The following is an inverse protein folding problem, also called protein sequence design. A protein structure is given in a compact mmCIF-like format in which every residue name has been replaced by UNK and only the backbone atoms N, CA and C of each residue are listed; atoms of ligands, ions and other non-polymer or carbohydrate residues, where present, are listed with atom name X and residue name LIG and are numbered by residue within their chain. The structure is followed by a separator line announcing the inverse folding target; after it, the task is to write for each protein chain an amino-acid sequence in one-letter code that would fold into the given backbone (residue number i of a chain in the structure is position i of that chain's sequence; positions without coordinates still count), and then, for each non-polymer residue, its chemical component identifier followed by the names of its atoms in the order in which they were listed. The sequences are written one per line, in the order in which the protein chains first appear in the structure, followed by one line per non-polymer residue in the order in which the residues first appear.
data_IF_064554906545
#
_entry.id   IF_064554906545
#
_cell.length_a   1.000
_cell.length_b   1.000
_cell.length_c   1.000
_cell.angle_alpha   90.00
_cell.angle_beta   90.00
_cell.angle_gamma   90.00
#
_symmetry.space_group_name_H-M   'P 1'
#
loop_
_entity.id
_entity.type
_entity.pdbx_description
1 polymer ?
#
# COMPACT_ATOMS: atom_id res chain seq x y z
N UNK A 1 -11.81 -26.75 -5.78
CA UNK A 1 -11.95 -26.29 -4.24
C UNK A 1 -11.56 -25.62 -3.36
N UNK A 2 -10.47 -25.30 -4.09
CA UNK A 2 -9.10 -24.98 -2.34
C UNK A 2 -9.06 -23.09 -2.62
N UNK A 3 -9.51 -22.62 -2.99
CA UNK A 3 -9.51 -21.08 -2.71
C UNK A 3 -10.23 -20.16 -1.66
N UNK A 4 -11.25 -20.94 -0.85
CA UNK A 4 -12.05 -20.41 -0.08
C UNK A 4 -11.26 -20.44 1.66
N UNK A 5 -10.80 -21.78 1.60
CA UNK A 5 -10.30 -21.94 2.82
C UNK A 5 -8.80 -21.32 3.41
N UNK A 6 -7.98 -20.70 1.78
CA UNK A 6 -7.00 -20.29 2.64
C UNK A 6 -7.15 -18.78 3.08
N UNK A 7 -8.04 -17.84 2.68
CA UNK A 7 -8.34 -17.26 3.86
C UNK A 7 -9.13 -17.54 5.69
N UNK A 8 -9.48 -18.89 6.11
CA UNK A 8 -9.63 -19.13 7.16
C UNK A 8 -8.31 -19.54 8.01
N UNK A 9 -7.40 -19.37 7.45
CA UNK A 9 -5.96 -20.23 8.08
C UNK A 9 -5.05 -19.10 8.80
N UNK A 10 -4.99 -17.79 7.76
CA UNK A 10 -4.26 -16.59 8.07
C UNK A 10 -4.68 -15.53 7.47
N UNK A 11 -5.47 -14.72 8.66
CA UNK A 11 -6.62 -13.25 8.57
C UNK A 11 -5.69 -12.27 8.43
N UNK A 12 -4.00 -12.71 8.68
CA UNK A 12 -3.28 -11.29 8.72
C UNK A 12 -2.65 -11.24 7.00
N UNK A 13 -2.65 -12.30 6.47
CA UNK A 13 -2.12 -12.08 5.37
C UNK A 13 -3.34 -11.35 4.22
N UNK A 14 -4.32 -12.02 4.58
CA UNK A 14 -5.69 -11.75 3.85
C UNK A 14 -5.50 -10.04 4.30
N UNK A 15 -5.70 -9.42 5.43
CA UNK A 15 -5.63 -8.35 5.78
C UNK A 15 -4.51 -6.95 5.01
N UNK A 16 -3.44 -7.77 4.79
CA UNK A 16 -2.20 -7.57 4.37
C UNK A 16 -2.33 -7.31 2.76
N UNK A 17 -3.12 -7.81 2.13
CA UNK A 17 -3.19 -8.42 0.74
C UNK A 17 -4.24 -7.11 0.53
N UNK A 18 -5.50 -6.87 0.94
CA UNK A 18 -6.73 -6.19 1.21
C UNK A 18 -6.03 -4.70 1.10
N UNK A 19 -5.42 -4.33 2.38
CA UNK A 19 -4.90 -3.19 2.56
C UNK A 19 -4.16 -2.39 1.21
N UNK A 20 -3.48 -3.74 0.71
CA UNK A 20 -2.61 -3.35 0.01
C UNK A 20 -2.74 -3.16 -1.80
N UNK A 21 -3.70 -3.47 -2.09
CA UNK A 21 -4.69 -3.22 -2.39
C UNK A 21 -5.71 -1.82 -2.80
N UNK A 22 -6.27 -1.98 -1.26
CA UNK A 22 -6.96 -0.15 -1.03
C UNK A 22 -5.86 1.00 -1.10
N UNK A 23 -4.87 0.55 -1.07
CA UNK A 23 -3.72 1.86 -1.10
C UNK A 23 -3.85 1.77 -2.37
N UNK A 24 -2.89 0.74 -3.75
CA UNK A 24 -2.67 1.06 -4.83
C UNK A 24 -4.08 1.64 -5.33
N UNK A 25 -5.14 1.21 -5.35
CA UNK A 25 -6.55 1.54 -6.22
C UNK A 25 -6.67 2.95 -5.51
N UNK A 26 -6.76 3.54 -4.08
CA UNK A 26 -6.89 4.57 -3.23
C UNK A 26 -6.00 5.58 -4.47
N UNK A 27 -4.71 5.64 -4.51
CA UNK A 27 -3.82 6.21 -5.42
C UNK A 27 -4.08 6.44 -6.66
N UNK A 28 -4.42 5.04 -7.05
CA UNK A 28 -4.88 5.76 -8.91
C UNK A 28 -6.00 6.40 -8.78
N UNK A 29 -6.76 6.19 -8.20
CA UNK A 29 -8.41 6.75 -8.21
C UNK A 29 -7.63 8.97 -7.57
N UNK A 30 -7.08 8.44 -6.33
CA UNK A 30 -7.01 9.89 -6.02
C UNK A 30 -5.77 10.38 -6.86
N UNK A 31 -4.64 9.88 -7.64
CA UNK A 31 -3.31 10.73 -8.82
C UNK A 31 -4.35 10.84 -10.21
N UNK A 32 -5.20 10.16 -10.23
CA UNK A 32 -5.83 10.24 -11.90
C UNK A 32 -6.87 11.18 -12.08
N UNK A 33 -7.94 11.22 -10.79
CA UNK A 33 -8.67 11.87 -11.04
C UNK A 33 -8.94 13.35 -10.96
N UNK A 34 -7.96 13.75 -9.99
CA UNK A 34 -7.87 15.65 -10.29
C UNK A 34 -7.34 16.08 -11.33
N UNK A 35 -6.32 15.22 -11.78
CA UNK A 35 -5.59 15.29 -13.37
C UNK A 35 -6.26 15.52 -14.02
N UNK A 36 -7.30 14.63 -14.28
CA UNK A 36 -8.45 14.11 -15.46
C UNK A 36 -9.26 15.49 -15.25
N UNK A 37 -9.90 15.82 -14.50
CA UNK A 37 -10.79 17.49 -13.82
C UNK A 37 -10.06 18.22 -13.94
N UNK A 38 -9.09 18.75 -13.63
CA UNK A 38 -8.36 20.11 -14.31
C UNK A 38 -8.23 19.89 -15.46
N UNK A 39 -7.56 18.97 -16.36
CA UNK A 39 -7.64 18.71 -17.83
C UNK A 39 -8.74 19.50 -18.50
N UNK A 40 -9.84 18.90 -17.95
CA UNK A 40 -11.41 19.19 -18.44
C UNK A 40 -11.74 19.95 -17.99
N UNK A 41 -11.93 20.95 -16.84
CA UNK A 41 -12.28 22.03 -16.57
C UNK A 41 -11.62 23.31 -17.02
N UNK A 42 -10.50 23.56 -17.18
CA UNK A 42 -9.77 24.67 -17.14
C UNK A 42 -9.07 24.76 -18.78
N UNK A 43 -8.98 23.33 -19.67
CA UNK A 43 -8.71 24.00 -20.93
C UNK A 43 -6.96 23.84 -21.40
N UNK A 44 -6.20 24.19 -19.84
CA UNK A 44 -5.24 24.51 -20.12
C UNK A 44 -4.33 23.56 -20.53
N UNK A 45 -3.15 23.60 -20.89
CA UNK A 45 -1.98 22.35 -20.96
C UNK A 45 -1.31 22.52 -19.32
N UNK A 46 -1.44 20.79 -20.02
CA UNK A 46 -0.87 20.13 -18.12
C UNK A 46 0.34 20.55 -17.75
N UNK A 47 0.77 20.89 -16.52
CA UNK A 47 2.21 21.55 -16.45
C UNK A 47 3.02 20.41 -16.51
N UNK A 48 4.27 20.08 -16.73
CA UNK A 48 5.36 18.94 -16.75
C UNK A 48 5.44 19.01 -15.42
N UNK A 49 5.14 19.69 -14.44
CA UNK A 49 5.38 19.23 -12.95
C UNK A 49 3.89 18.33 -12.27
N UNK A 50 2.86 18.28 -12.93
CA UNK A 50 1.87 17.54 -12.19
C UNK A 50 1.80 16.21 -13.06
N UNK A 51 2.16 16.21 -14.31
CA UNK A 51 2.39 15.58 -14.89
C UNK A 51 3.51 14.03 -14.88
N UNK A 52 4.42 14.68 -13.98
CA UNK A 52 5.67 13.77 -13.34
C UNK A 52 4.86 13.30 -11.95
N UNK A 53 4.36 14.57 -11.20
CA UNK A 53 3.79 13.68 -9.93
C UNK A 53 3.08 12.77 -10.31
N UNK A 54 2.08 13.00 -11.23
CA UNK A 54 0.86 11.85 -11.35
C UNK A 54 1.45 10.47 -12.14
N UNK A 55 2.21 10.70 -12.67
CA UNK A 55 3.11 9.16 -12.88
C UNK A 55 3.82 8.79 -12.20
N UNK A 56 4.77 9.37 -10.84
CA UNK A 56 5.04 9.19 -9.56
C UNK A 56 3.67 8.19 -8.80
N UNK A 57 2.83 8.76 -8.79
CA UNK A 57 2.05 8.40 -8.25
C UNK A 57 0.91 6.88 -9.19
N UNK A 58 1.47 6.76 -10.04
CA UNK A 58 0.64 5.96 -10.63
C UNK A 58 1.79 4.80 -11.03
N UNK A 59 2.63 4.85 -10.75
CA UNK A 59 3.94 3.94 -10.82
C UNK A 59 4.10 3.11 -9.21
N UNK A 60 3.60 4.03 -8.24
CA UNK A 60 3.46 4.14 -6.85
C UNK A 60 2.07 2.68 -6.63
N UNK A 61 1.19 3.05 -7.23
CA UNK A 61 -0.44 2.39 -7.51
C UNK A 61 -0.01 1.10 -7.82
N UNK A 62 1.08 1.11 -9.13
CA UNK A 62 1.00 -0.13 -9.53
C UNK A 62 1.92 -0.80 -9.14
N UNK A 63 2.72 -0.39 -8.06
CA UNK A 63 3.99 -1.16 -7.14
C UNK A 63 3.54 -1.92 -6.12
N UNK A 64 2.28 -0.87 -5.55
CA UNK A 64 1.70 -1.62 -4.71
C UNK A 64 0.29 -2.60 -5.21
N UNK A 65 -0.14 -2.62 -5.79
CA UNK A 65 -0.97 -3.76 -6.76
C UNK A 65 -0.29 -4.62 -6.61
N UNK A 66 1.19 -4.65 -7.56
CA UNK A 66 2.16 -5.86 -7.34
C UNK A 66 2.56 -6.42 -6.87
N UNK A 67 2.61 -5.59 -5.27
CA UNK A 67 3.25 -6.26 -3.98
C UNK A 67 2.22 -7.18 -3.51
N UNK A 68 1.01 -6.48 -3.70
CA UNK A 68 -0.38 -7.67 -3.43
C UNK A 68 -0.95 -8.38 -3.64
N UNK A 69 -0.51 -8.73 -5.23
CA UNK A 69 -0.39 -10.24 -5.79
C UNK A 69 0.75 -11.34 -5.00
N UNK A 70 1.44 -10.55 -4.98
CA UNK A 70 3.04 -10.87 -4.44
C UNK A 70 2.96 -11.88 -2.93
N UNK A 71 1.88 -10.40 -2.38
CA UNK A 71 1.47 -10.95 -0.76
C UNK A 71 0.70 -12.47 -0.74
N UNK A 72 -0.38 -12.13 -2.11
CA UNK A 72 -1.56 -13.71 -2.04
C UNK A 72 -0.74 -15.03 -2.23
N UNK A 73 0.57 -14.47 -3.16
CA UNK A 73 1.08 -15.44 -3.42
C UNK A 73 2.24 -16.42 -2.18
N UNK A 74 2.19 -15.75 -1.02
CA UNK A 74 2.88 -15.79 0.23
C UNK A 74 4.20 -15.30 0.05
N UNK A 75 4.86 -14.28 -0.86
CA UNK A 75 5.92 -14.19 -0.82
C UNK A 75 6.65 -13.26 0.12
N UNK A 76 7.88 -13.77 1.25
CA UNK A 76 7.97 -12.86 2.48
C UNK A 76 8.41 -11.56 1.84
N UNK A 77 8.78 -11.65 1.50
CA UNK A 77 10.05 -10.42 0.87
C UNK A 77 9.13 -9.08 0.24
N UNK A 78 8.15 -9.23 -0.09
CA UNK A 78 6.93 -8.46 -0.49
C UNK A 78 6.31 -7.60 0.40
N UNK A 79 5.96 -8.49 1.55
CA UNK A 79 5.40 -7.76 2.58
C UNK A 79 6.59 -6.91 3.03
N UNK A 80 7.49 -7.38 3.08
CA UNK A 80 8.81 -6.32 3.57
C UNK A 80 8.73 -5.17 2.61
N UNK A 81 9.02 -5.57 1.16
CA UNK A 81 9.07 -4.43 0.65
C UNK A 81 7.87 -2.99 1.04
N UNK A 82 6.57 -3.92 0.86
CA UNK A 82 5.80 -3.40 1.20
C UNK A 82 5.00 -2.13 2.63
N UNK A 83 5.96 -3.16 3.48
CA UNK A 83 5.97 -2.36 5.04
C UNK A 83 6.81 -0.97 4.95
N UNK A 84 8.57 -1.60 4.21
CA UNK A 84 8.92 -0.58 4.06
C UNK A 84 8.46 0.64 3.22
N UNK A 85 7.84 0.77 2.46
CA UNK A 85 7.50 1.79 0.96
C UNK A 85 6.17 2.49 1.91
N UNK A 86 5.78 1.95 2.56
CA UNK A 86 3.86 2.00 3.48
C UNK A 86 4.94 3.37 4.58
N UNK A 87 5.77 2.76 5.16
CA UNK A 87 6.35 3.74 6.16
C UNK A 87 6.86 4.87 5.96
N UNK A 88 8.08 4.70 4.54
CA UNK A 88 8.29 5.65 4.15
C UNK A 88 7.75 6.81 3.54
N UNK A 89 6.20 6.51 3.24
CA UNK A 89 5.37 7.34 2.56
C UNK A 89 4.26 7.73 3.55
N UNK A 90 4.28 7.28 5.06
CA UNK A 90 3.77 7.76 6.09
C UNK A 90 4.65 8.86 6.41
N UNK A 91 6.51 8.47 6.45
CA UNK A 91 7.61 9.52 6.86
C UNK A 91 7.25 10.69 6.16
N UNK A 92 7.51 10.86 5.05
CA UNK A 92 7.21 12.06 3.81
C UNK A 92 5.85 12.29 4.14
N UNK A 93 4.89 12.07 4.42
CA UNK A 93 3.36 12.76 4.19
C UNK A 93 3.81 13.55 5.83
N UNK A 94 4.08 12.61 6.80
CA UNK A 94 4.15 13.75 7.79
C UNK A 94 5.25 14.50 8.27
N UNK A 95 5.88 14.60 7.07
CA UNK A 95 7.05 15.79 7.15
C UNK A 95 6.22 16.85 6.36
N UNK A 96 5.69 16.48 5.44
CA UNK A 96 5.34 17.46 4.23
C UNK A 96 4.14 18.03 4.76
N UNK A 97 3.09 17.30 5.72
CA UNK A 97 2.20 18.10 6.79
C UNK A 97 2.80 19.13 8.03
N UNK A 98 3.89 18.36 8.25
CA UNK A 98 4.85 19.69 9.30
C UNK A 98 5.34 20.86 8.63
N UNK A 99 5.74 20.78 7.39
CA UNK A 99 6.57 21.65 6.48
C UNK A 99 5.73 22.48 6.42
N UNK A 100 4.70 21.79 5.45
CA UNK A 100 3.69 22.99 4.63
C UNK A 100 2.20 23.20 5.25
N UNK A 101 2.30 23.08 6.57
CA UNK A 101 0.58 23.59 7.03
C UNK A 101 -0.21 22.69 5.93
N UNK A 102 -0.30 21.44 5.49
CA UNK A 102 -1.09 21.00 4.24
C UNK A 102 -2.27 20.87 5.10
N UNK A 103 -3.60 21.33 4.60
CA UNK A 103 -5.25 20.58 4.76
C UNK A 103 -5.27 19.54 5.14
N UNK A 104 -6.19 19.08 6.01
CA UNK A 104 -6.31 17.49 6.12
C UNK A 104 -6.78 16.84 5.00
N UNK A 105 -7.08 17.32 3.71
CA UNK A 105 -7.87 16.41 2.60
C UNK A 105 -6.20 14.95 2.73
N UNK A 106 -5.05 15.65 3.01
CA UNK A 106 -4.36 14.87 2.60
C UNK A 106 -3.96 13.62 4.19
N UNK A 107 -4.20 14.03 4.82
CA UNK A 107 -4.42 12.86 5.90
C UNK A 107 -5.30 11.69 5.79
N UNK A 108 -6.01 11.82 4.70
CA UNK A 108 -6.60 10.03 4.09
C UNK A 108 -5.16 9.32 3.60
N UNK A 109 -4.68 9.09 2.76
CA UNK A 109 -3.42 8.89 2.40
C UNK A 109 -2.63 8.69 3.74
N UNK A 110 -2.22 9.59 4.67
CA UNK A 110 -1.53 9.08 5.33
C UNK A 110 -2.22 7.81 6.52
N UNK A 111 -3.65 7.96 6.94
CA UNK A 111 -4.47 7.06 7.63
C UNK A 111 -3.68 5.47 6.49
N UNK A 112 -4.61 5.30 5.35
CA UNK A 112 -4.30 4.07 4.08
C UNK A 112 -2.78 3.75 4.12
N UNK A 113 -1.87 4.55 4.69
CA UNK A 113 -0.54 4.29 4.57
C UNK A 113 -0.14 3.53 6.06
N UNK A 114 -0.78 4.02 6.97
CA UNK A 114 -0.31 3.65 8.41
C UNK A 114 -0.94 2.28 8.45
N UNK A 115 -2.55 2.03 7.81
CA UNK A 115 -3.21 1.09 8.05
C UNK A 115 -2.67 0.23 7.42
N UNK A 116 -1.54 0.24 5.85
CA UNK A 116 -1.02 -1.02 5.46
C UNK A 116 0.17 -1.18 5.46
N UNK A 117 0.67 -0.63 6.23
CA UNK A 117 1.86 -0.80 7.34
C UNK A 117 1.46 -1.55 8.50
N UNK A 118 0.65 -1.69 9.01
CA UNK A 118 0.14 -2.12 10.04
C UNK A 118 -0.10 -3.73 10.02
N UNK A 119 -0.50 -3.65 8.73
CA UNK A 119 -1.22 -4.36 8.29
C UNK A 119 -0.08 -6.01 7.60
N UNK A 120 0.94 -4.96 6.80
CA UNK A 120 2.21 -5.61 6.52
C UNK A 120 3.02 -6.23 7.49
N UNK A 121 2.88 -5.89 8.52
CA UNK A 121 3.68 -6.29 9.75
C UNK A 121 3.20 -7.10 10.78
N UNK A 122 1.97 -7.38 10.31
CA UNK A 122 1.72 -8.61 11.11
C UNK A 122 1.66 -9.81 10.09
N UNK A 123 1.18 -9.39 8.63
CA UNK A 123 1.46 -10.72 7.93
C UNK A 123 2.81 -11.07 7.81
N UNK A 124 4.05 -10.07 8.03
CA UNK A 124 5.18 -10.68 8.18
C UNK A 124 5.53 -11.62 9.00
N UNK A 125 4.93 -10.91 10.01
CA UNK A 125 5.32 -12.21 11.74
C UNK A 125 4.51 -13.31 11.15
N UNK A 126 3.00 -13.12 10.44
CA UNK A 126 2.47 -14.94 10.68
C UNK A 126 3.50 -15.02 9.65
N UNK A 127 4.34 -14.84 8.41
CA UNK A 127 4.80 -15.40 7.30
C UNK A 127 6.00 -16.41 7.98
N UNK A 128 6.82 -15.14 9.04
CA UNK A 128 7.95 -15.81 9.60
C UNK A 128 8.09 -16.89 11.15
N UNK A 129 6.67 -17.03 11.39
CA UNK A 129 6.23 -18.27 12.34
C UNK A 129 5.73 -19.26 11.31
N UNK A 130 5.37 -19.35 9.94
CA UNK A 130 4.98 -20.45 9.12
C UNK A 130 6.46 -21.09 8.85
N UNK A 131 7.50 -20.36 8.49
CA UNK A 131 8.85 -20.68 8.26
C UNK A 131 9.68 -21.33 9.17
N UNK A 132 9.11 -20.86 10.27
CA UNK A 132 9.54 -21.74 11.07
C UNK A 132 8.96 -22.51 11.87
N UNK A 133 8.39 -23.73 11.54
CA UNK A 133 7.68 -25.09 12.40
C UNK A 133 8.26 -25.14 13.88
N UNK A 134 7.60 -24.99 14.48
CA UNK A 134 8.00 -25.41 15.93
C UNK A 134 8.46 -27.09 15.52
N UNK A 135 9.39 -27.25 16.13
CA UNK A 135 10.21 -28.61 15.82
C UNK A 135 9.45 -29.04 17.23
N UNK A 136 8.39 -30.13 17.21
CA UNK A 136 8.08 -30.45 17.86
C UNK A 136 8.99 -30.97 18.96
N UNK A 137 8.58 -30.92 20.48
CA UNK A 137 9.27 -30.93 21.29
C UNK A 137 9.77 -32.79 21.22
N UNK A 138 10.60 -33.14 20.73
CA UNK A 138 11.42 -34.83 20.91
C UNK A 138 11.56 -34.28 22.73
N UNK A 139 10.89 -35.57 23.76
CA UNK A 139 11.36 -35.80 24.62
C UNK A 139 10.10 -35.24 25.87
#
# INVERSE_FOLDING_TARGET
MARKDLYKKDPAILFAHITSLCMGLGMLVWGVAPAFVSSQLTGAPIEMRMLLMNSLLFLLAMTFIGLALLIKQRVSWAAWASFTLSTTLVFVGVMAVIISKMHLSNASVIVFAVGNSTANWLAVGALARQRSPRRPATI
#
